data_IF_564174340038
#
_entry.id   IF_564174340038
#
_cell.length_a   1.000
_cell.length_b   1.000
_cell.length_c   1.000
_cell.angle_alpha   90.00
_cell.angle_beta   90.00
_cell.angle_gamma   90.00
#
_symmetry.space_group_name_H-M   'P 1'
#
loop_
_entity.id
_entity.type
_entity.pdbx_description
1 polymer ?
#
# COMPACT_ATOMS: atom_id res chain seq x y z
N UNK A 1 -6.37 35.89 -4.59
CA UNK A 1 -5.63 35.19 -2.88
C UNK A 1 -4.48 34.92 -2.90
N UNK A 2 -3.36 34.77 -2.33
CA UNK A 2 -1.76 34.49 -1.94
C UNK A 2 -2.40 32.80 -1.96
N UNK A 3 -1.81 31.99 -3.19
CA UNK A 3 -1.84 31.05 -2.34
C UNK A 3 -0.60 30.58 -1.25
N UNK A 4 -1.17 29.26 -0.70
CA UNK A 4 -0.13 28.35 0.42
C UNK A 4 0.21 27.05 0.27
N UNK A 5 1.49 27.09 0.15
CA UNK A 5 1.65 25.83 -0.16
C UNK A 5 2.20 24.72 0.71
N UNK A 6 1.99 23.70 0.91
CA UNK A 6 2.38 22.85 2.35
C UNK A 6 3.63 22.10 1.91
N UNK A 7 4.58 21.25 2.49
CA UNK A 7 5.24 20.49 2.28
C UNK A 7 5.14 19.81 3.19
N UNK A 8 5.55 18.33 3.25
CA UNK A 8 5.55 17.42 4.37
C UNK A 8 6.23 16.58 4.44
N UNK A 9 7.76 16.32 4.74
CA UNK A 9 8.63 15.78 4.57
C UNK A 9 8.90 14.25 5.93
N UNK A 10 8.78 12.65 5.05
CA UNK A 10 9.06 11.92 6.06
C UNK A 10 10.53 11.01 5.41
N UNK A 11 10.83 10.94 6.90
CA UNK A 11 11.81 9.59 6.46
C UNK A 11 11.61 8.35 6.26
N UNK A 12 12.21 7.26 5.26
CA UNK A 12 11.56 6.79 5.05
C UNK A 12 12.91 5.25 5.00
N UNK A 13 12.69 4.40 6.15
CA UNK A 13 13.69 3.70 6.28
C UNK A 13 14.41 2.56 5.33
N UNK A 14 15.68 2.54 5.03
CA UNK A 14 16.14 1.94 4.20
C UNK A 14 15.59 0.40 3.09
N UNK A 15 14.85 -0.27 3.87
CA UNK A 15 14.37 -1.44 3.36
C UNK A 15 13.14 -1.34 2.21
N UNK A 16 12.72 0.23 2.25
CA UNK A 16 11.91 0.21 1.42
C UNK A 16 11.75 0.38 0.08
N UNK A 17 13.22 0.57 0.14
CA UNK A 17 13.78 0.73 -1.67
C UNK A 17 14.86 0.42 -1.83
N UNK A 18 15.01 -1.18 -2.70
CA UNK A 18 15.81 -1.94 -3.26
C UNK A 18 17.27 -1.21 -3.17
N UNK A 19 18.26 -1.61 -3.60
CA UNK A 19 19.52 -1.22 -4.13
C UNK A 19 19.04 -0.70 -5.60
N UNK A 20 18.33 0.45 -5.97
CA UNK A 20 18.44 0.90 -6.78
C UNK A 20 19.27 2.40 -7.24
N UNK A 21 19.98 2.35 -8.81
CA UNK A 21 20.68 3.47 -8.40
C UNK A 21 20.49 4.56 -9.18
N UNK A 22 18.69 5.11 -8.66
CA UNK A 22 18.00 5.97 -9.06
C UNK A 22 17.86 6.95 -7.81
N UNK A 23 18.46 7.97 -7.99
CA UNK A 23 18.19 9.39 -6.77
C UNK A 23 17.23 10.01 -6.49
N UNK A 24 16.10 10.17 -7.13
CA UNK A 24 15.03 10.85 -7.13
C UNK A 24 14.07 10.22 -7.96
N UNK A 25 12.62 9.95 -7.26
CA UNK A 25 11.28 9.61 -7.92
C UNK A 25 10.63 10.59 -7.69
N UNK A 26 9.65 11.23 -8.67
CA UNK A 26 8.60 12.23 -8.26
C UNK A 26 7.49 11.66 -9.33
N UNK A 27 6.23 11.84 -8.46
CA UNK A 27 4.90 11.39 -8.54
C UNK A 27 4.09 13.04 -9.08
N UNK A 28 3.30 13.13 -10.03
CA UNK A 28 2.81 14.20 -9.87
C UNK A 28 1.02 14.21 -10.26
N UNK A 29 0.05 14.14 -8.81
CA UNK A 29 -1.43 14.14 -9.53
C UNK A 29 -1.66 15.34 -10.44
N UNK A 30 -2.36 15.08 -11.87
CA UNK A 30 -2.45 15.92 -12.71
C UNK A 30 -3.62 16.57 -12.44
N UNK A 31 -4.62 16.30 -11.43
CA UNK A 31 -6.28 16.74 -11.55
C UNK A 31 -6.08 17.73 -10.36
N UNK A 32 -4.70 16.97 -9.14
CA UNK A 32 -4.40 18.56 -8.05
C UNK A 32 -3.22 18.98 -7.98
N UNK A 33 -2.88 19.40 -7.24
CA UNK A 33 -1.62 20.39 -6.39
C UNK A 33 -0.62 19.14 -5.86
N UNK A 34 -1.07 18.24 -5.88
CA UNK A 34 -0.52 17.20 -5.23
C UNK A 34 0.49 16.61 -5.90
N UNK A 35 1.87 16.56 -5.37
CA UNK A 35 3.65 15.75 -5.84
C UNK A 35 3.71 15.12 -4.91
N UNK A 36 4.59 13.93 -5.25
CA UNK A 36 5.16 13.48 -4.03
C UNK A 36 6.57 13.39 -4.76
N UNK A 37 7.91 13.17 -3.94
CA UNK A 37 8.46 12.96 -4.62
C UNK A 37 9.66 12.25 -3.16
N UNK A 38 10.40 11.29 -3.57
CA UNK A 38 11.47 10.37 -2.75
C UNK A 38 12.41 10.71 -3.22
N UNK A 39 13.38 10.70 -2.41
CA UNK A 39 14.82 11.12 -2.78
C UNK A 39 16.30 9.92 -2.23
N UNK A 40 17.10 9.93 -2.29
CA UNK A 40 17.94 9.27 -1.82
C UNK A 40 19.22 10.68 -1.24
N UNK A 41 19.05 10.20 0.39
CA UNK A 41 20.09 11.11 1.22
C UNK A 41 21.34 10.93 0.33
N UNK A 42 22.27 12.39 -0.45
CA UNK A 42 23.86 12.23 -0.43
C UNK A 42 24.72 12.10 1.00
N UNK A 43 25.41 11.24 0.91
CA UNK A 43 26.48 11.24 1.76
C UNK A 43 25.97 10.59 2.98
N UNK A 44 25.08 9.85 3.42
CA UNK A 44 24.73 9.05 4.47
C UNK A 44 25.09 7.44 4.33
N UNK A 45 25.97 6.91 5.44
CA UNK A 45 26.80 5.36 5.27
C UNK A 45 25.21 4.92 5.52
N UNK A 46 24.13 5.09 6.03
CA UNK A 46 22.35 4.56 5.95
C UNK A 46 21.91 5.30 4.73
N UNK A 47 21.53 4.58 3.60
CA UNK A 47 20.42 5.02 2.76
C UNK A 47 19.42 5.39 2.77
N UNK A 48 19.01 6.31 3.73
CA UNK A 48 17.81 6.86 4.02
C UNK A 48 17.65 7.72 3.06
N UNK A 49 15.84 8.04 2.75
CA UNK A 49 15.44 8.18 1.62
C UNK A 49 14.47 9.33 2.08
N UNK A 50 14.19 10.64 1.85
CA UNK A 50 13.20 11.55 2.01
C UNK A 50 12.14 11.64 1.10
N UNK A 51 11.00 11.29 1.32
CA UNK A 51 9.42 11.46 0.75
C UNK A 51 9.03 12.81 0.86
N UNK A 52 8.77 13.41 0.26
CA UNK A 52 8.15 14.68 0.11
C UNK A 52 6.88 15.19 -0.63
N UNK A 53 5.59 15.51 -0.21
CA UNK A 53 4.39 15.85 -0.42
C UNK A 53 3.83 17.08 -0.18
N UNK A 54 3.44 17.61 -1.60
CA UNK A 54 2.85 19.23 -1.81
C UNK A 54 1.98 19.11 -1.69
N UNK A 55 0.57 20.31 -1.40
CA UNK A 55 -0.26 20.61 -1.79
C UNK A 55 -0.55 21.93 -1.74
N UNK A 56 -1.54 22.90 -1.95
CA UNK A 56 -2.02 24.22 -2.28
C UNK A 56 -3.07 24.62 -1.82
N UNK A 57 -3.42 25.52 -1.46
CA UNK A 57 -4.92 25.63 -0.66
C UNK A 57 -4.85 27.63 -0.67
N UNK A 58 -6.08 27.77 -0.79
CA UNK A 58 -6.51 29.23 -0.52
C UNK A 58 -6.85 29.61 0.91
N UNK A 59 -6.05 30.72 0.92
CA UNK A 59 -6.44 31.21 2.36
C UNK A 59 -6.96 32.45 2.69
N UNK A 60 -7.83 32.38 2.96
CA UNK A 60 -8.47 34.10 3.64
C UNK A 60 -7.44 35.29 4.37
N UNK A 61 -7.33 34.64 5.00
CA UNK A 61 -6.36 35.47 6.02
C UNK A 61 -4.95 35.19 6.23
N UNK A 62 -4.23 35.49 5.22
CA UNK A 62 -3.07 35.55 4.77
C UNK A 62 -2.30 36.47 5.58
N UNK A 63 -3.01 37.51 6.13
CA UNK A 63 -2.24 38.83 7.03
C UNK A 63 -1.41 38.09 8.51
N UNK A 64 -2.44 36.95 9.12
CA UNK A 64 -1.83 35.93 10.01
C UNK A 64 -0.68 35.07 10.10
N UNK A 65 -0.74 34.54 8.59
CA UNK A 65 0.16 33.69 8.14
C UNK A 65 1.90 34.51 8.30
N UNK A 66 1.88 35.82 7.47
CA UNK A 66 2.54 36.65 7.15
C UNK A 66 2.87 37.71 8.63
N UNK A 67 2.38 37.69 9.56
CA UNK A 67 2.86 37.79 10.92
C UNK A 67 3.74 36.53 11.54
N UNK A 68 3.64 35.34 11.10
CA UNK A 68 4.26 34.31 11.84
C UNK A 68 5.55 34.53 11.28
N UNK A 69 5.49 34.21 9.54
CA UNK A 69 6.67 34.69 8.87
C UNK A 69 7.68 35.33 9.10
N UNK A 70 6.87 36.65 9.44
CA UNK A 70 7.83 38.15 9.98
C UNK A 70 8.68 37.11 11.98
N UNK A 71 7.64 36.89 12.59
CA UNK A 71 8.31 36.81 13.51
C UNK A 71 9.14 35.25 13.57
N UNK A 72 9.15 34.73 12.53
CA UNK A 72 10.27 33.54 12.21
C UNK A 72 11.03 34.35 11.84
N UNK A 73 11.36 34.72 10.91
CA UNK A 73 12.46 35.94 10.15
C UNK A 73 13.25 36.47 11.43
N UNK A 74 12.44 37.15 12.28
CA UNK A 74 13.14 38.13 13.67
C UNK A 74 13.64 36.58 14.19
N UNK A 75 13.68 35.43 14.31
CA UNK A 75 14.46 34.73 15.33
C UNK A 75 13.38 34.63 16.65
N UNK A 76 12.56 35.12 16.41
CA UNK A 76 11.97 34.88 18.12
C UNK A 76 10.79 33.47 18.02
N UNK A 77 12.07 32.52 18.20
CA UNK A 77 11.08 30.92 18.02
C UNK A 77 10.60 31.03 19.56
N UNK A 78 10.09 31.51 20.74
CA UNK A 78 10.06 31.07 21.68
C UNK A 78 8.20 31.43 21.80
N UNK A 79 8.52 32.73 20.89
CA UNK A 79 6.79 33.40 20.66
C UNK A 79 5.79 32.89 19.85
N UNK A 80 5.91 31.62 19.46
CA UNK A 80 4.45 30.91 18.67
C UNK A 80 4.48 29.45 18.86
N UNK A 81 3.90 28.66 19.71
CA UNK A 81 3.53 27.36 19.79
C UNK A 81 2.22 26.82 18.71
N UNK A 82 1.97 26.07 18.58
CA UNK A 82 0.76 25.56 18.00
C UNK A 82 -0.40 25.39 18.54
N UNK A 83 -0.52 26.37 19.69
CA UNK A 83 -1.23 26.49 20.48
C UNK A 83 -1.49 28.20 19.90
N UNK A 84 -1.13 28.63 20.21
CA UNK A 84 -0.89 30.25 19.53
C UNK A 84 -1.27 30.71 17.71
N UNK A 85 -1.21 29.40 17.35
CA UNK A 85 -2.25 29.61 15.81
C UNK A 85 -3.69 30.08 16.08
N UNK A 86 -4.50 30.43 15.26
CA UNK A 86 -5.53 30.58 15.05
C UNK A 86 -6.62 29.64 14.76
N UNK A 87 -7.43 28.96 15.31
CA UNK A 87 -8.34 27.79 14.79
C UNK A 87 -8.48 28.09 13.66
N UNK A 88 -8.62 28.58 12.36
CA UNK A 88 -8.59 28.47 10.97
C UNK A 88 -7.30 27.78 10.56
N UNK A 89 -6.28 28.72 10.71
CA UNK A 89 -5.01 28.32 10.58
C UNK A 89 -4.23 26.63 10.93
N UNK A 90 -4.76 26.86 12.29
CA UNK A 90 -4.60 24.90 12.90
C UNK A 90 -5.47 23.77 11.60
N UNK A 91 -6.50 24.35 11.75
CA UNK A 91 -7.55 23.39 11.04
C UNK A 91 -6.96 23.28 9.89
N UNK A 92 -6.60 24.25 8.76
CA UNK A 92 -5.85 24.13 7.50
C UNK A 92 -4.91 23.43 7.61
N UNK A 93 -4.01 23.80 8.32
CA UNK A 93 -3.00 22.64 8.48
C UNK A 93 -3.05 20.98 8.98
N UNK A 94 -4.17 20.98 9.49
CA UNK A 94 -4.26 20.01 10.17
C UNK A 94 -5.24 19.00 8.60
N UNK A 95 -5.91 19.83 7.59
CA UNK A 95 -6.15 19.41 6.58
C UNK A 95 -5.20 18.72 5.84
N UNK A 96 -4.33 19.49 5.64
CA UNK A 96 -3.48 19.59 4.59
C UNK A 96 -2.37 18.47 4.90
N UNK A 97 -2.02 18.23 6.41
CA UNK A 97 -1.64 16.87 6.88
C UNK A 97 -1.87 15.73 6.53
N UNK A 98 -3.51 15.53 6.80
CA UNK A 98 -4.10 14.76 6.49
C UNK A 98 -4.31 14.44 4.69
N UNK A 99 -3.87 15.12 3.96
CA UNK A 99 -4.32 15.19 2.58
C UNK A 99 -3.45 14.76 2.02
N UNK A 100 -2.35 15.28 2.62
CA UNK A 100 -0.74 14.93 2.42
C UNK A 100 -0.36 13.19 2.80
N UNK A 101 -0.89 13.17 3.97
CA UNK A 101 -0.29 11.59 4.39
C UNK A 101 -1.23 10.76 3.57
N UNK A 102 -3.19 10.86 3.53
CA UNK A 102 -3.70 10.20 2.62
C UNK A 102 -3.38 9.78 1.08
N UNK A 103 -2.76 11.05 0.45
CA UNK A 103 -2.44 10.81 -0.40
C UNK A 103 -0.79 10.04 -0.98
N UNK A 104 -0.02 10.25 -0.30
CA UNK A 104 0.98 9.91 -0.43
C UNK A 104 1.08 8.04 0.41
N UNK A 105 0.18 7.92 1.29
CA UNK A 105 -0.18 6.15 1.42
C UNK A 105 -0.61 5.54 0.50
N UNK A 106 -1.79 6.22 -0.42
CA UNK A 106 -2.40 5.79 -1.44
C UNK A 106 -1.20 5.37 -2.41
N UNK A 107 -0.50 6.49 -2.79
CA UNK A 107 0.31 6.25 -3.82
C UNK A 107 1.54 5.19 -3.51
N UNK A 108 1.74 4.83 -2.23
CA UNK A 108 2.93 3.82 -1.74
C UNK A 108 1.79 2.20 -1.54
N UNK A 109 0.79 2.41 -1.18
CA UNK A 109 -0.53 1.31 -1.42
C UNK A 109 0.04 0.23 -2.20
N UNK A 110 -0.74 1.95 -3.75
CA UNK A 110 -0.76 1.29 -5.26
C UNK A 110 0.01 0.67 -5.67
N UNK A 111 1.40 1.35 -5.53
CA UNK A 111 2.53 0.76 -5.98
C UNK A 111 3.18 -0.47 -5.92
N UNK A 112 2.81 -0.35 -4.23
CA UNK A 112 2.96 -2.11 -3.38
C UNK A 112 2.12 -3.24 -3.95
N UNK A 113 1.19 -2.97 -3.57
CA UNK A 113 -0.26 -4.03 -4.73
C UNK A 113 0.81 -4.18 -5.86
N UNK A 114 0.73 -3.37 -7.01
CA UNK A 114 1.19 -3.50 -8.58
C UNK A 114 2.72 -3.99 -8.64
N UNK A 115 3.26 -3.78 -7.63
CA UNK A 115 4.85 -4.51 -8.10
C UNK A 115 5.31 -5.44 -7.60
N UNK A 116 4.68 -5.92 -5.93
CA UNK A 116 4.66 -6.62 -5.16
C UNK A 116 6.33 -6.30 -4.16
N UNK A 117 6.09 -5.00 -3.90
CA UNK A 117 6.94 -4.45 -3.33
C UNK A 117 6.99 -4.87 -1.76
N UNK A 118 8.14 -4.78 -1.08
CA UNK A 118 7.97 -5.28 0.54
C UNK A 118 8.14 -4.26 1.25
N UNK A 119 7.60 -4.64 2.55
CA UNK A 119 7.63 -2.99 3.33
C UNK A 119 6.49 -3.60 4.76
N UNK A 120 6.51 -3.24 5.75
CA UNK A 120 5.63 -3.20 6.74
C UNK A 120 4.22 -3.00 6.24
N UNK A 121 3.27 -3.44 6.91
CA UNK A 121 1.68 -3.48 7.00
C UNK A 121 1.75 -1.63 6.72
N UNK A 122 2.05 -1.07 7.64
CA UNK A 122 1.94 0.07 8.24
C UNK A 122 2.77 1.02 7.10
N UNK A 123 2.60 1.98 6.51
CA UNK A 123 3.84 2.37 5.29
C UNK A 123 4.18 3.63 6.35
N UNK A 124 3.59 4.61 6.48
CA UNK A 124 3.72 5.63 8.09
C UNK A 124 3.35 5.34 9.50
N UNK A 125 3.82 4.44 10.31
CA UNK A 125 3.89 4.00 10.94
C UNK A 125 4.04 5.33 12.09
N UNK A 126 3.95 5.59 13.43
CA UNK A 126 3.62 6.47 14.50
C UNK A 126 4.97 7.48 14.63
N UNK A 127 5.10 8.41 15.70
CA UNK A 127 6.05 9.89 14.95
C UNK A 127 7.30 9.18 15.61
N UNK A 128 7.83 8.19 15.02
CA UNK A 128 9.44 7.71 15.36
C UNK A 128 10.32 9.12 14.74
N UNK A 129 10.18 10.04 13.91
CA UNK A 129 10.49 10.26 13.27
C UNK A 129 9.24 11.39 12.71
N UNK A 130 8.91 12.49 13.46
CA UNK A 130 7.80 13.07 13.25
C UNK A 130 8.11 14.10 11.49
N UNK A 131 7.35 13.86 10.70
CA UNK A 131 7.32 14.17 9.19
C UNK A 131 7.12 15.50 9.24
N UNK A 132 8.11 16.76 9.15
CA UNK A 132 7.78 18.01 9.36
C UNK A 132 7.33 18.32 8.06
N UNK A 133 5.93 18.94 9.27
CA UNK A 133 5.00 19.76 7.71
C UNK A 133 6.00 21.31 7.83
N UNK A 134 5.92 21.65 6.52
CA UNK A 134 6.17 22.87 6.39
C UNK A 134 5.32 23.41 5.20
N UNK A 135 5.33 25.11 5.65
CA UNK A 135 4.35 25.70 4.61
C UNK A 135 5.48 26.86 3.66
N UNK A 136 4.47 27.35 2.76
CA UNK A 136 5.22 28.71 2.38
C UNK A 136 4.38 29.63 1.51
N UNK A 137 4.45 30.60 1.66
CA UNK A 137 3.47 31.56 0.81
C UNK A 137 4.55 31.91 -0.58
N UNK A 138 3.35 32.19 -1.40
CA UNK A 138 3.66 32.18 -2.87
C UNK A 138 4.53 33.28 -3.33
N UNK A 139 4.76 34.41 -2.15
CA UNK A 139 5.61 36.02 -2.40
C UNK A 139 7.01 35.03 -1.31
N UNK A 140 7.16 34.34 -0.46
CA UNK A 140 8.36 34.69 0.57
C UNK A 140 9.56 33.08 0.20
N UNK A 141 9.05 32.59 -1.07
CA UNK A 141 10.45 31.66 -1.76
C UNK A 141 10.89 30.41 -1.14
N UNK A 142 10.63 30.38 0.29
CA UNK A 142 11.03 29.42 1.49
C UNK A 142 9.95 28.85 2.19
N UNK A 143 10.38 27.58 2.21
CA UNK A 143 9.27 26.77 2.96
C UNK A 143 9.81 26.99 4.48
N UNK A 144 8.90 27.36 5.13
CA UNK A 144 9.03 27.41 6.74
C UNK A 144 8.35 26.00 7.66
N UNK A 145 8.96 25.45 9.23
CA UNK A 145 8.28 24.84 9.45
C UNK A 145 7.02 25.00 10.13
N UNK A 146 6.06 24.35 10.05
CA UNK A 146 4.80 24.00 11.33
C UNK A 146 5.55 23.61 12.70
N UNK A 147 5.18 25.09 13.69
CA UNK A 147 4.83 24.26 15.20
C UNK A 147 4.44 23.22 15.15
N UNK A 148 4.68 21.98 16.59
CA UNK A 148 3.98 20.91 16.51
C UNK A 148 3.93 20.84 18.46
N UNK A 149 2.94 19.96 18.11
CA UNK A 149 3.29 19.26 20.05
C UNK A 149 3.86 18.19 19.74
N UNK A 150 5.02 18.13 21.24
CA UNK A 150 5.61 17.47 21.66
C UNK A 150 5.44 15.62 21.33
N UNK A 151 5.87 14.74 20.40
CA UNK A 151 5.61 13.70 20.20
C UNK A 151 6.81 12.48 20.78
N UNK A 152 6.69 10.90 21.06
CA UNK A 152 7.25 10.05 21.76
C UNK A 152 8.06 8.78 20.61
N UNK A 153 9.23 8.32 20.57
CA UNK A 153 9.58 7.79 19.60
C UNK A 153 9.61 5.92 19.72
N UNK A 154 9.98 6.08 18.53
CA UNK A 154 9.72 4.27 18.25
C UNK A 154 10.49 3.91 16.99
N UNK A 155 11.58 2.60 17.47
CA UNK A 155 12.12 2.15 15.84
C UNK A 155 11.01 0.73 14.99
N UNK A 156 11.70 0.67 14.04
CA UNK A 156 11.29 -0.04 12.52
C UNK A 156 11.73 -0.93 12.03
N UNK A 157 11.58 -2.50 11.67
CA UNK A 157 12.60 -3.58 11.16
C UNK A 157 12.77 -3.41 10.02
N UNK A 158 13.83 -4.39 9.51
CA UNK A 158 15.21 -4.35 8.58
C UNK A 158 14.30 -5.29 7.13
N UNK A 159 13.73 -6.59 7.51
CA UNK A 159 13.73 -7.16 6.41
C UNK A 159 12.78 -7.21 5.29
N UNK A 160 13.11 -6.70 4.50
CA UNK A 160 12.38 -6.25 2.67
C UNK A 160 13.31 -6.71 1.95
N UNK A 161 12.84 -7.84 0.96
CA UNK A 161 13.88 -8.33 0.14
C UNK A 161 14.21 -7.95 -2.00
N UNK A 162 12.48 -7.41 -1.54
CA UNK A 162 12.59 -6.82 -2.87
C UNK A 162 11.70 -4.82 -2.71
N UNK A 163 13.03 -4.36 -2.76
CA UNK A 163 12.27 -2.39 -2.41
C UNK A 163 11.93 -2.13 -4.02
N UNK A 164 11.78 -0.77 -3.76
CA UNK A 164 10.75 -0.15 -4.74
C UNK A 164 11.67 0.29 -5.61
N UNK A 165 11.32 -0.20 -7.22
CA UNK A 165 11.76 0.08 -8.34
C UNK A 165 10.75 1.58 -8.98
N UNK A 166 11.62 3.03 -9.17
CA UNK A 166 11.15 4.03 -9.23
C UNK A 166 10.63 4.05 -10.54
N UNK A 167 11.13 3.66 -11.54
CA UNK A 167 10.76 3.09 -13.10
C UNK A 167 9.51 2.54 -13.16
N UNK A 168 8.95 1.89 -12.41
CA UNK A 168 7.48 1.80 -12.39
C UNK A 168 6.37 2.60 -12.54
N UNK A 169 6.56 3.47 -10.99
CA UNK A 169 5.22 4.47 -11.05
C UNK A 169 5.09 5.64 -12.09
N UNK A 170 5.28 5.61 -13.25
CA UNK A 170 5.45 6.36 -14.55
C UNK A 170 4.77 5.48 -15.44
N UNK A 171 4.32 4.29 -14.95
CA UNK A 171 3.91 3.65 -16.24
C UNK A 171 2.32 3.94 -16.41
N UNK A 172 1.69 3.29 -17.50
CA UNK A 172 0.09 3.53 -18.08
C UNK A 172 -0.71 3.29 -17.24
N UNK A 173 -0.03 1.82 -16.58
CA UNK A 173 -1.02 0.77 -15.73
C UNK A 173 -1.26 1.50 -13.89
N UNK A 174 0.04 1.85 -13.90
CA UNK A 174 -0.22 3.12 -12.20
C UNK A 174 -1.07 4.07 -12.34
N UNK A 175 -1.17 5.13 -13.65
CA UNK A 175 -2.01 6.32 -13.98
C UNK A 175 -3.20 5.81 -13.87
N UNK A 176 -3.55 4.74 -14.66
CA UNK A 176 -4.66 4.24 -14.35
C UNK A 176 -5.51 3.85 -13.11
N UNK A 177 -4.49 2.97 -12.23
CA UNK A 177 -5.00 2.99 -10.90
C UNK A 177 -4.95 3.85 -10.16
N UNK A 178 -4.41 5.03 -10.27
CA UNK A 178 -4.60 6.35 -9.45
C UNK A 178 -5.69 7.20 -9.68
N UNK A 179 -6.04 7.10 -11.56
CA UNK A 179 -7.33 8.00 -11.77
C UNK A 179 -8.43 7.17 -10.97
N UNK A 180 -8.49 5.64 -10.75
CA UNK A 180 -9.67 5.42 -10.03
C UNK A 180 -10.14 5.52 -8.37
N UNK A 181 -10.33 6.42 -8.46
CA UNK A 181 -10.45 7.52 -6.92
C UNK A 181 -10.63 6.74 -6.06
N UNK A 182 -11.59 5.50 -6.14
CA UNK A 182 -11.89 4.55 -4.54
C UNK A 182 -10.97 3.48 -4.89
N UNK A 183 -10.04 3.29 -5.90
CA UNK A 183 -9.21 1.91 -5.97
C UNK A 183 -7.88 2.63 -4.55
N UNK A 184 -7.76 1.55 -3.81
CA UNK A 184 -6.33 1.25 -3.07
C UNK A 184 -6.54 0.00 -3.47
N UNK A 185 -5.34 -0.21 -2.21
CA UNK A 185 -4.46 -1.87 -2.53
C UNK A 185 -6.06 -2.72 -1.84
N UNK A 186 -6.39 -3.90 -2.21
CA UNK A 186 -6.96 -5.12 -1.87
C UNK A 186 -6.45 -5.38 -0.37
N UNK A 187 -8.05 -5.41 0.26
CA UNK A 187 -7.44 -5.76 1.99
C UNK A 187 -6.63 -7.53 1.70
N UNK A 188 -7.11 -8.14 1.15
CA UNK A 188 -6.43 -9.45 1.19
C UNK A 188 -4.94 -9.29 0.49
N UNK A 189 -4.36 -8.39 -0.10
CA UNK A 189 -3.11 -8.49 -0.06
C UNK A 189 -2.31 -7.24 0.88
N UNK A 190 -2.97 -7.09 1.48
CA UNK A 190 -2.82 -6.10 2.93
C UNK A 190 -2.57 -6.90 4.03
N UNK A 191 -3.60 -8.30 4.16
CA UNK A 191 -3.38 -9.05 4.82
C UNK A 191 -2.35 -10.21 4.69
N UNK A 192 -2.24 -10.54 3.22
CA UNK A 192 -1.03 -11.55 3.18
C UNK A 192 0.24 -10.73 3.67
N UNK A 193 0.65 -9.50 3.49
CA UNK A 193 1.96 -8.42 3.83
C UNK A 193 1.67 -8.81 5.25
N UNK A 194 0.90 -9.00 6.42
CA UNK A 194 0.59 -9.38 7.69
C UNK A 194 1.28 -10.37 8.06
N UNK A 195 0.28 -11.39 6.89
CA UNK A 195 1.01 -12.99 7.34
C UNK A 195 2.71 -13.27 6.88
N UNK A 196 3.10 -12.33 5.71
CA UNK A 196 4.89 -12.49 5.70
C UNK A 196 5.71 -11.80 6.78
N UNK A 197 4.74 -10.82 7.24
CA UNK A 197 5.54 -9.99 8.30
C UNK A 197 6.02 -10.69 9.55
N UNK A 198 4.78 -11.37 9.56
CA UNK A 198 4.81 -12.40 11.07
C UNK A 198 5.14 -14.09 11.01
N UNK A 199 5.63 -14.57 10.11
CA UNK A 199 5.48 -15.65 9.44
C UNK A 199 6.66 -16.38 10.43
N UNK A 200 7.97 -15.28 10.59
CA UNK A 200 8.98 -15.76 11.16
C UNK A 200 8.65 -15.76 12.77
N UNK A 201 7.50 -14.94 13.29
CA UNK A 201 7.76 -15.09 14.17
C UNK A 201 6.67 -15.58 15.24
N UNK A 202 5.75 -16.08 14.22
CA UNK A 202 4.04 -16.92 14.88
C UNK A 202 3.62 -17.01 13.42
N UNK A 203 3.72 -18.36 12.99
CA UNK A 203 3.72 -19.36 11.60
C UNK A 203 2.47 -20.17 11.55
N UNK A 204 2.02 -19.81 13.05
CA UNK A 204 0.60 -20.50 13.47
C UNK A 204 -0.46 -19.53 13.07
N UNK A 205 -0.24 -18.15 13.74
CA UNK A 205 -0.99 -16.78 13.15
C UNK A 205 -0.72 -16.40 11.53
N UNK A 206 0.36 -16.88 11.02
CA UNK A 206 0.49 -16.37 9.61
C UNK A 206 -0.32 -17.46 8.70
N UNK A 207 -0.48 -18.32 9.42
CA UNK A 207 -0.97 -19.36 8.09
C UNK A 207 -2.64 -19.03 8.39
N UNK A 208 -3.15 -18.51 9.90
CA UNK A 208 -4.70 -18.46 9.69
C UNK A 208 -4.87 -16.74 9.15
N UNK A 209 -4.04 -15.81 9.30
CA UNK A 209 -3.85 -14.57 8.54
C UNK A 209 -4.08 -14.61 6.85
N UNK A 210 -2.77 -15.77 6.27
CA UNK A 210 -2.83 -16.24 4.88
C UNK A 210 -4.22 -16.71 4.47
N UNK A 211 -4.41 -17.77 5.27
CA UNK A 211 -6.00 -18.17 4.90
C UNK A 211 -7.24 -17.14 4.72
N UNK A 212 -7.09 -16.23 5.29
CA UNK A 212 -7.88 -15.16 5.89
C UNK A 212 -8.09 -14.25 4.81
N UNK A 213 -6.82 -13.89 4.47
CA UNK A 213 -6.39 -12.99 3.36
C UNK A 213 -7.03 -13.57 1.82
N UNK A 214 -7.13 -14.28 1.63
CA UNK A 214 -7.37 -15.46 0.38
C UNK A 214 -9.14 -15.55 0.72
N UNK A 215 -9.81 -15.58 1.41
CA UNK A 215 -10.97 -15.81 1.64
C UNK A 215 -11.54 -14.12 1.71
N UNK A 216 -11.19 -13.15 2.44
CA UNK A 216 -11.17 -11.65 1.77
C UNK A 216 -10.87 -11.30 0.50
N UNK A 217 -10.32 -11.89 -0.08
CA UNK A 217 -9.70 -10.74 -1.55
C UNK A 217 -10.79 -11.74 -2.28
N UNK A 218 -10.96 -13.08 -2.46
CA UNK A 218 -11.93 -13.71 -2.96
C UNK A 218 -13.49 -13.07 -2.86
N UNK A 219 -14.04 -12.16 -1.23
CA UNK A 219 -14.91 -12.06 -1.25
C UNK A 219 -15.33 -10.83 -1.67
N UNK A 220 -13.85 -9.89 -2.21
CA UNK A 220 -14.01 -8.54 -2.19
C UNK A 220 -13.77 -9.17 -3.58
N UNK A 221 -12.75 -9.56 -4.71
CA UNK A 221 -13.32 -9.74 -5.94
C UNK A 221 -14.49 -10.27 -6.66
N UNK A 222 -15.06 -10.93 -5.93
CA UNK A 222 -16.92 -11.76 -6.11
C UNK A 222 -17.62 -10.72 -6.45
N UNK A 223 -17.93 -9.65 -4.85
CA UNK A 223 -18.57 -8.57 -4.56
C UNK A 223 -18.54 -7.71 -5.94
N UNK A 224 -17.37 -7.31 -6.75
CA UNK A 224 -17.27 -5.84 -7.51
C UNK A 224 -17.69 -6.75 -8.88
N UNK A 225 -17.79 -8.39 -8.88
CA UNK A 225 -18.10 -9.20 -10.18
C UNK A 225 -19.76 -9.19 -10.50
N UNK A 226 -20.19 -9.16 -9.45
CA UNK A 226 -21.62 -10.03 -9.49
C UNK A 226 -22.38 -8.83 -8.27
N UNK A 227 -22.93 -8.00 -9.38
CA UNK A 227 -23.93 -6.82 -8.95
C UNK A 227 -25.10 -7.60 -8.28
N UNK A 228 -25.22 -6.42 -6.92
CA UNK A 228 -26.78 -7.08 -6.16
C UNK A 228 -26.23 -8.31 -4.74
N UNK A 229 -24.73 -8.97 -5.33
CA UNK A 229 -24.76 -9.63 -4.14
C UNK A 229 -23.48 -9.30 -3.03
N UNK A 230 -23.38 -8.43 -3.17
CA UNK A 230 -22.20 -7.89 -1.99
C UNK A 230 -22.72 -7.74 -0.82
N UNK A 231 -23.86 -7.70 -0.20
CA UNK A 231 -23.74 -8.01 1.23
C UNK A 231 -24.28 -9.56 1.39
N UNK A 232 -24.75 -10.57 0.37
CA UNK A 232 -24.84 -11.55 0.88
C UNK A 232 -23.20 -12.45 1.13
N UNK A 233 -22.58 -11.71 0.32
CA UNK A 233 -21.28 -12.12 0.00
C UNK A 233 -19.88 -11.50 1.63
N UNK A 234 -20.53 -10.26 1.65
CA UNK A 234 -19.98 -9.76 2.71
C UNK A 234 -20.52 -10.49 4.18
N UNK A 235 -21.40 -10.36 4.38
CA UNK A 235 -22.12 -11.60 5.41
C UNK A 235 -21.99 -12.99 5.82
N UNK A 236 -22.36 -13.83 4.54
CA UNK A 236 -22.13 -15.38 4.39
C UNK A 236 -21.05 -15.77 4.93
N UNK A 237 -21.09 -16.73 5.70
CA UNK A 237 -19.78 -17.47 5.71
C UNK A 237 -19.12 -18.06 4.30
N UNK A 238 -17.88 -18.05 3.98
CA UNK A 238 -17.29 -18.23 2.91
C UNK A 238 -17.48 -19.62 2.74
N UNK A 239 -18.33 -20.04 0.82
CA UNK A 239 -17.55 -21.33 1.03
C UNK A 239 -16.56 -21.75 0.58
N UNK A 240 -16.20 -23.56 0.76
CA UNK A 240 -14.58 -24.07 1.09
C UNK A 240 -13.77 -23.23 -0.86
N UNK A 241 -12.70 -22.37 -0.37
CA UNK A 241 -12.24 -21.60 -1.14
C UNK A 241 -11.67 -22.28 -2.15
N UNK A 242 -11.18 -24.21 -2.48
CA UNK A 242 -11.48 -24.99 -3.50
C UNK A 242 -12.34 -25.08 -4.39
N UNK A 243 -13.64 -25.40 -3.67
CA UNK A 243 -14.55 -25.19 -4.55
C UNK A 243 -14.88 -23.91 -5.07
N UNK A 244 -14.93 -22.54 -5.21
CA UNK A 244 -15.01 -20.94 -5.39
C UNK A 244 -14.31 -20.92 -6.10
N UNK A 245 -13.19 -21.46 -6.32
CA UNK A 245 -12.11 -21.47 -7.51
C UNK A 245 -11.80 -22.39 -8.25
N UNK A 246 -12.78 -23.26 -8.24
CA UNK A 246 -12.96 -24.27 -8.95
C UNK A 246 -14.46 -24.36 -10.10
N UNK A 247 -15.20 -23.87 -9.58
CA UNK A 247 -16.59 -24.55 -9.61
C UNK A 247 -16.85 -22.44 -10.52
N UNK A 248 -16.94 -21.95 -9.30
CA UNK A 248 -17.70 -20.42 -9.34
C UNK A 248 -16.89 -19.69 -9.57
N UNK A 249 -15.99 -19.00 -9.77
CA UNK A 249 -14.84 -18.41 -10.48
C UNK A 249 -14.92 -18.38 -12.04
N UNK A 250 -14.28 -19.78 -12.38
CA UNK A 250 -14.89 -19.80 -13.39
C UNK A 250 -15.78 -19.56 -14.52
N UNK A 251 -17.22 -19.60 -13.92
CA UNK A 251 -18.48 -19.55 -14.25
C UNK A 251 -19.10 -17.96 -14.25
N UNK A 252 -18.54 -17.03 -12.91
CA UNK A 252 -18.55 -15.88 -12.89
C UNK A 252 -18.01 -14.93 -14.18
N UNK A 253 -16.37 -15.86 -14.55
CA UNK A 253 -15.75 -14.99 -15.99
C UNK A 253 -15.80 -15.64 -17.25
N UNK A 254 -16.70 -16.93 -17.43
CA UNK A 254 -16.48 -17.28 -18.68
C UNK A 254 -15.43 -18.02 -19.04
N UNK A 255 -14.40 -18.41 -17.81
CA UNK A 255 -13.30 -19.01 -18.46
C UNK A 255 -12.65 -20.61 -18.45
N UNK A 256 -13.81 -21.26 -18.23
CA UNK A 256 -13.83 -22.83 -17.70
C UNK A 256 -13.00 -23.63 -18.24
N UNK A 257 -12.31 -23.24 -18.76
CA UNK A 257 -11.27 -23.79 -20.02
C UNK A 257 -9.54 -23.66 -19.50
N UNK A 258 -9.65 -22.53 -18.72
CA UNK A 258 -8.44 -21.71 -17.74
C UNK A 258 -8.47 -22.39 -16.79
N UNK A 259 -9.70 -23.39 -16.14
CA UNK A 259 -9.56 -23.64 -14.45
C UNK A 259 -9.35 -24.86 -15.12
N UNK A 260 -9.66 -25.67 -15.79
CA UNK A 260 -9.61 -27.60 -15.99
C UNK A 260 -8.28 -28.05 -15.36
N UNK A 261 -8.68 -28.56 -14.54
CA UNK A 261 -7.58 -29.79 -14.32
C UNK A 261 -7.33 -30.41 -14.51
N UNK A 262 -6.38 -29.84 -14.99
CA UNK A 262 -4.43 -31.09 -15.43
C UNK A 262 -3.46 -30.25 -15.71
N UNK A 263 -2.25 -31.44 -15.76
CA UNK A 263 -1.35 -31.05 -15.32
C UNK A 263 -0.72 -30.19 -14.36
N UNK A 264 -0.03 -29.35 -14.26
CA UNK A 264 0.63 -28.27 -13.02
C UNK A 264 -0.64 -27.68 -12.28
N UNK A 265 -1.64 -27.47 -13.04
CA UNK A 265 -2.70 -26.62 -12.18
C UNK A 265 -3.29 -28.12 -10.88
N UNK A 266 -3.60 -29.77 -11.65
CA UNK A 266 -3.72 -30.44 -10.31
C UNK A 266 -2.60 -30.46 -9.23
N UNK A 267 -1.61 -30.26 -8.95
CA UNK A 267 -0.55 -29.68 -8.22
C UNK A 267 -1.42 -28.71 -7.34
N UNK A 268 -1.84 -27.41 -8.20
CA UNK A 268 -1.91 -26.46 -6.97
C UNK A 268 -2.91 -26.49 -6.21
N UNK A 269 -4.14 -27.18 -6.93
CA UNK A 269 -5.75 -27.46 -6.31
C UNK A 269 -5.20 -28.02 -5.06
N UNK A 270 -4.42 -29.31 -5.25
CA UNK A 270 -4.34 -30.25 -4.47
C UNK A 270 -3.54 -29.65 -2.92
N UNK A 271 -2.52 -28.59 -3.64
CA UNK A 271 -2.04 -27.59 -2.13
C UNK A 271 -3.01 -26.65 -1.56
N UNK A 272 -4.03 -26.53 -2.53
CA UNK A 272 -5.08 -25.26 -2.02
C UNK A 272 -6.05 -26.61 -1.20
N UNK A 273 -6.32 -27.81 -1.32
CA UNK A 273 -7.13 -28.98 -0.56
C UNK A 273 -6.45 -28.55 0.85
N UNK A 274 -4.73 -29.11 0.44
CA UNK A 274 -4.12 -29.40 1.74
C UNK A 274 -4.27 -27.87 2.84
N UNK A 275 -3.90 -27.28 2.32
CA UNK A 275 -4.12 -25.45 2.86
C UNK A 275 -5.13 -25.34 4.08
N UNK A 276 -6.17 -25.56 3.02
CA UNK A 276 -7.74 -25.57 3.94
C UNK A 276 -8.16 -26.79 5.10
N UNK A 277 -6.82 -27.87 5.10
CA UNK A 277 -6.74 -29.10 5.89
C UNK A 277 -6.18 -28.58 6.71
N UNK A 278 -5.25 -28.09 6.62
CA UNK A 278 -4.72 -27.17 7.32
C UNK A 278 -4.88 -26.18 8.41
N UNK A 279 -5.56 -25.03 7.69
CA UNK A 279 -6.34 -23.87 8.69
C UNK A 279 -7.59 -24.41 9.76
N UNK A 280 -7.98 -25.81 8.67
CA UNK A 280 -9.21 -26.34 10.14
C UNK A 280 -8.64 -26.70 10.79
N UNK A 281 -7.07 -27.98 10.69
CA UNK A 281 -6.48 -28.71 11.92
C UNK A 281 -6.12 -27.30 12.72
N UNK A 282 -5.22 -26.83 11.96
CA UNK A 282 -4.83 -25.27 12.98
C UNK A 282 -5.50 -25.01 14.38
N UNK A 283 -7.18 -24.32 13.32
CA UNK A 283 -8.27 -24.13 14.54
C UNK A 283 -8.72 -24.89 15.39
N UNK A 284 -8.44 -26.36 15.47
CA UNK A 284 -9.16 -27.06 16.20
C UNK A 284 -7.57 -28.01 17.29
N UNK A 285 -6.92 -28.10 16.71
CA UNK A 285 -5.50 -28.75 17.11
C UNK A 285 -4.71 -27.91 17.76
N UNK A 286 -4.29 -26.97 17.12
CA UNK A 286 -3.26 -25.43 17.87
C UNK A 286 -1.64 -25.51 17.07
N UNK A 287 -1.20 -26.62 16.06
CA UNK A 287 -0.01 -26.64 15.39
C UNK A 287 0.15 -26.61 13.89
N UNK A 288 1.01 -25.90 13.08
CA UNK A 288 0.80 -26.33 11.58
C UNK A 288 2.46 -26.71 12.08
N UNK A 289 2.45 -27.09 10.06
CA UNK A 289 3.70 -27.82 9.67
C UNK A 289 4.55 -26.31 8.92
N UNK A 290 5.64 -25.85 9.64
CA UNK A 290 6.30 -24.67 9.20
C UNK A 290 6.95 -24.76 7.63
N UNK A 291 7.46 -26.04 7.18
CA UNK A 291 7.84 -26.47 5.83
C UNK A 291 6.65 -25.98 4.84
N UNK A 292 5.18 -26.06 5.22
CA UNK A 292 4.16 -25.69 4.06
C UNK A 292 3.49 -24.32 4.35
N UNK A 293 4.13 -23.79 5.43
CA UNK A 293 4.11 -22.40 5.12
C UNK A 293 4.15 -21.35 4.27
N UNK A 294 5.40 -22.05 3.55
CA UNK A 294 5.96 -20.81 2.91
C UNK A 294 5.17 -21.38 1.53
N UNK A 295 4.71 -22.12 1.38
CA UNK A 295 4.48 -22.73 -0.01
C UNK A 295 3.15 -22.34 0.31
N UNK A 296 1.68 -22.14 1.50
CA UNK A 296 0.89 -21.48 1.44
C UNK A 296 0.83 -20.02 1.01
N UNK A 297 1.89 -19.57 1.62
CA UNK A 297 2.19 -18.00 1.54
C UNK A 297 2.47 -17.50 -0.25
N UNK A 298 2.84 -18.95 -0.44
CA UNK A 298 3.31 -18.41 -1.89
C UNK A 298 2.05 -18.59 -2.82
N UNK A 299 1.06 -19.62 -2.58
CA UNK A 299 -0.08 -19.96 -3.26
C UNK A 299 -1.30 -18.73 -3.07
N UNK A 300 -1.35 -18.60 -1.62
CA UNK A 300 -2.25 -16.82 -1.28
C UNK A 300 -1.46 -16.12 -2.59
N UNK A 301 -0.40 -15.70 -2.33
CA UNK A 301 -0.23 -14.30 -3.21
C UNK A 301 -0.34 -14.93 -5.04
N UNK A 302 -0.19 -15.65 -5.26
CA UNK A 302 -0.67 -16.33 -6.80
C UNK A 302 -1.95 -16.10 -6.99
N UNK A 303 -3.17 -16.28 -6.09
CA UNK A 303 -4.45 -16.68 -5.74
C UNK A 303 -5.13 -15.57 -5.91
N UNK A 304 -4.21 -14.52 -5.12
CA UNK A 304 -4.74 -13.01 -5.16
C UNK A 304 -4.58 -11.97 -6.22
N UNK A 305 -2.88 -12.85 -7.01
CA UNK A 305 -2.87 -11.63 -8.40
C UNK A 305 -3.84 -12.27 -9.53
N UNK A 306 -3.85 -13.19 -9.21
CA UNK A 306 -4.61 -14.50 -10.20
C UNK A 306 -6.50 -13.37 -10.20
N UNK A 307 -6.81 -13.02 -8.95
CA UNK A 307 -8.08 -12.49 -8.71
C UNK A 307 -7.98 -10.85 -9.50
N UNK A 308 -6.42 -10.54 -9.09
CA UNK A 308 -6.72 -9.21 -10.35
C UNK A 308 -6.51 -9.18 -11.69
N UNK A 309 -5.94 -10.32 -12.16
CA UNK A 309 -5.53 -10.51 -13.46
C UNK A 309 -7.10 -10.73 -14.06
N UNK A 310 -7.85 -11.41 -13.15
CA UNK A 310 -9.22 -11.75 -13.75
C UNK A 310 -10.13 -10.27 -13.74
N UNK A 311 -10.18 -9.69 -12.76
CA UNK A 311 -10.30 -8.35 -12.69
C UNK A 311 -10.00 -7.18 -14.14
N UNK A 312 -9.06 -7.62 -15.01
CA UNK A 312 -8.79 -6.65 -16.08
C UNK A 312 -7.06 -6.15 -15.94
N UNK A 313 -6.76 -6.30 -14.37
CA UNK A 313 -5.37 -6.19 -14.25
C UNK A 313 -4.08 -6.50 -14.55
N UNK A 314 -3.83 -6.83 -15.86
CA UNK A 314 -2.95 -7.40 -17.06
C UNK A 314 -1.69 -7.60 -16.30
N UNK A 315 -1.20 -6.27 -15.56
CA UNK A 315 0.13 -6.34 -15.03
C UNK A 315 0.37 -7.18 -14.21
N UNK A 316 -0.73 -8.04 -13.40
CA UNK A 316 -0.61 -8.55 -12.29
C UNK A 316 -0.31 -10.28 -12.45
N UNK A 317 -0.03 -10.59 -13.98
CA UNK A 317 0.81 -11.53 -13.86
C UNK A 317 2.48 -11.42 -13.84
N UNK A 318 3.03 -10.35 -13.92
CA UNK A 318 3.77 -10.16 -14.18
C UNK A 318 4.43 -10.88 -12.32
N UNK A 319 3.40 -10.59 -11.35
CA UNK A 319 3.42 -11.59 -9.94
C UNK A 319 3.21 -12.82 -10.11
N UNK A 320 3.02 -13.53 -10.61
CA UNK A 320 3.18 -14.89 -11.03
C UNK A 320 4.65 -15.48 -10.57
N UNK A 321 4.47 -16.70 -9.51
CA UNK A 321 5.32 -17.58 -9.62
C UNK A 321 5.72 -18.09 -11.17
N UNK A 322 6.84 -18.76 -11.86
CA UNK A 322 6.98 -19.23 -12.99
C UNK A 322 5.89 -20.72 -12.97
N UNK A 323 6.02 -21.20 -11.90
CA UNK A 323 4.96 -22.23 -11.61
C UNK A 323 3.77 -22.42 -12.16
N UNK A 324 3.57 -21.17 -11.73
CA UNK A 324 1.89 -20.43 -11.81
C UNK A 324 1.41 -20.04 -12.74
N UNK A 325 2.31 -19.12 -13.23
CA UNK A 325 3.16 -18.81 -14.57
C UNK A 325 2.19 -19.77 -15.95
N UNK A 326 3.08 -20.84 -15.51
CA UNK A 326 2.72 -21.88 -16.70
C UNK A 326 1.22 -22.39 -16.65
N UNK A 327 1.09 -22.93 -15.40
CA UNK A 327 -0.25 -23.41 -14.96
C UNK A 327 -1.49 -22.69 -15.79
N UNK A 328 -1.62 -21.09 -15.97
CA UNK A 328 -2.47 -20.48 -16.16
C UNK A 328 -2.26 -19.52 -16.99
N UNK A 329 -1.15 -19.44 -17.57
CA UNK A 329 -0.81 -18.61 -18.95
C UNK A 329 -0.05 -19.03 -19.68
N UNK A 330 -0.11 -19.86 -20.44
CA UNK A 330 0.15 -21.09 -21.09
C UNK A 330 0.49 -19.95 -22.38
N UNK A 331 1.29 -19.44 -23.02
CA UNK A 331 2.46 -18.55 -23.93
C UNK A 331 1.78 -18.42 -25.16
N UNK A 332 0.40 -19.16 -25.56
CA UNK A 332 -0.46 -19.15 -26.46
C UNK A 332 -2.30 -18.63 -26.21
N UNK A 333 -2.67 -18.20 -25.20
CA UNK A 333 -3.41 -17.78 -24.76
C UNK A 333 -4.11 -16.45 -24.69
N UNK A 334 -5.34 -16.27 -25.32
CA UNK A 334 -5.80 -15.05 -25.52
C UNK A 334 -6.40 -13.80 -24.31
N UNK A 335 -5.91 -12.86 -24.21
CA UNK A 335 -6.13 -12.24 -23.10
C UNK A 335 -7.78 -12.26 -22.55
#
# INVERSE_FOLDING_TARGET
MPAVYFLKQWELPEYYFGRVGVTELSFADPDSAFSLKIRQKPGSPMMGFSMSGKTQRDFPEVDEIGKFIDAFERGDFDAYCWHDLSEGLRQICEEADDEIRTKAMRVISLWRWRDKAAGPVEIIDKPSVSPELYWRLETSGKYQGVPRPEGIFACIDRNASRGFDPRTIETEAFNKLWAEAKCGEPLGHQMLREALQISHHSPNAALLISYSALEVGLKQHLSTQIPGAEWILKEAPTPPVPKIFKHYLPEVHGCQGVFKIAGERLRLWKTLEEFTKARNALAHRGTTDEVKLVIYLQLTQNLLYLLDWLAGHTWAEDNFSPEFRNAFCPKNSPP
#
